data_IF_395951367968
#
_entry.id   IF_395951367968
#
_cell.length_a   1.000
_cell.length_b   1.000
_cell.length_c   1.000
_cell.angle_alpha   90.00
_cell.angle_beta   90.00
_cell.angle_gamma   90.00
#
_symmetry.space_group_name_H-M   'P 1'
#
loop_
_entity.id
_entity.type
_entity.pdbx_description
1 polymer ?
#
# COMPACT_ATOMS: atom_id res chain seq x y z
N UNK A 1 -0.62 -10.98 7.45
CA UNK A 1 -2.21 -12.03 6.45
C UNK A 1 -1.46 -11.71 5.50
N UNK A 2 -1.23 -11.07 4.79
CA UNK A 2 0.12 -11.71 3.23
C UNK A 2 0.98 -12.59 3.28
N UNK A 3 0.95 -13.68 2.77
CA UNK A 3 0.25 -13.80 1.50
C UNK A 3 -0.22 -15.14 1.47
N UNK A 4 -1.49 -15.27 2.40
CA UNK A 4 -2.33 -15.93 2.35
C UNK A 4 -3.75 -15.82 2.12
N UNK A 5 -4.44 -16.61 1.76
CA UNK A 5 -5.68 -16.80 0.95
C UNK A 5 -6.85 -16.36 1.88
N UNK A 6 -6.44 -16.49 2.70
CA UNK A 6 -7.58 -16.48 4.19
C UNK A 6 -7.49 -16.84 5.51
N UNK A 7 -5.90 -15.83 5.94
CA UNK A 7 -5.49 -16.48 6.87
C UNK A 7 -6.06 -16.42 8.56
N UNK A 8 -7.37 -15.48 8.28
CA UNK A 8 -7.85 -14.93 9.51
C UNK A 8 -9.39 -15.84 9.94
N UNK A 9 -9.64 -16.70 8.56
CA UNK A 9 -10.99 -17.27 8.35
C UNK A 9 -10.11 -18.61 9.03
N UNK A 10 -9.28 -18.98 8.11
CA UNK A 10 -8.42 -20.27 8.73
C UNK A 10 -8.20 -20.28 10.38
N UNK A 11 -7.27 -19.57 10.53
CA UNK A 11 -6.83 -19.24 11.73
C UNK A 11 -8.27 -19.39 12.98
N UNK A 12 -9.18 -18.76 12.35
CA UNK A 12 -10.70 -19.06 13.60
C UNK A 12 -11.17 -20.77 13.49
N UNK A 13 -11.14 -21.02 12.16
CA UNK A 13 -11.40 -22.85 11.90
C UNK A 13 -10.35 -23.74 12.47
N UNK A 14 -9.19 -23.25 13.49
CA UNK A 14 -8.31 -24.03 14.10
C UNK A 14 -7.38 -24.80 13.59
N UNK A 15 -6.90 -24.01 11.86
CA UNK A 15 -5.69 -24.51 11.72
C UNK A 15 -4.78 -24.02 11.56
N UNK A 16 -3.73 -24.66 12.05
CA UNK A 16 -2.34 -24.51 12.16
C UNK A 16 -1.49 -23.77 11.00
N UNK A 17 -0.79 -23.42 11.13
CA UNK A 17 0.26 -22.19 10.85
C UNK A 17 0.48 -23.32 9.20
N UNK A 18 1.18 -24.51 9.31
CA UNK A 18 1.27 -25.46 7.83
C UNK A 18 -0.23 -25.62 6.96
N UNK A 19 -1.24 -25.72 7.67
CA UNK A 19 -2.68 -25.46 6.76
C UNK A 19 -3.02 -24.80 6.68
N UNK A 20 -2.59 -23.76 6.41
CA UNK A 20 -2.65 -22.15 6.25
C UNK A 20 -2.47 -22.16 4.55
N UNK A 21 -3.47 -21.77 3.53
CA UNK A 21 -3.32 -22.00 2.23
C UNK A 21 -2.79 -20.46 1.65
N UNK A 22 -1.91 -21.08 1.22
CA UNK A 22 -0.92 -19.39 0.40
C UNK A 22 -2.03 -19.60 -1.18
N UNK A 23 -1.76 -18.15 -1.46
CA UNK A 23 -2.28 -17.69 -2.07
C UNK A 23 -1.17 -17.94 -3.65
N UNK A 24 -1.60 -18.62 -4.25
CA UNK A 24 -0.37 -19.09 -5.75
C UNK A 24 -0.88 -17.77 -7.03
N UNK A 25 0.37 -17.08 -6.74
CA UNK A 25 1.00 -15.85 -7.20
C UNK A 25 1.51 -16.16 -8.76
N UNK A 26 1.83 -17.61 -8.83
CA UNK A 26 2.50 -18.03 -10.60
C UNK A 26 0.87 -18.22 -11.03
N UNK A 27 0.13 -18.79 -10.78
CA UNK A 27 -1.11 -19.29 -11.26
C UNK A 27 -1.84 -17.66 -11.62
N UNK A 28 -2.07 -17.17 -10.67
CA UNK A 28 -2.51 -15.47 -11.22
C UNK A 28 -1.32 -14.11 -11.10
N UNK A 29 -0.94 -14.00 -11.96
CA UNK A 29 0.69 -13.42 -11.51
C UNK A 29 -0.30 -11.72 -11.76
N UNK A 30 0.15 -10.85 -10.95
CA UNK A 30 -0.82 -9.10 -10.98
C UNK A 30 0.25 -8.32 -11.60
N UNK A 31 -0.17 -7.66 -12.48
CA UNK A 31 0.35 -6.24 -13.61
C UNK A 31 0.89 -5.35 -12.75
N UNK A 32 -0.17 -4.92 -11.80
CA UNK A 32 -0.14 -4.01 -11.35
C UNK A 32 -0.63 -4.37 -9.79
N UNK A 33 -0.08 -3.87 -8.61
CA UNK A 33 -0.32 -4.21 -7.40
C UNK A 33 -0.38 -2.53 -6.80
N UNK A 34 -1.10 -2.08 -6.39
CA UNK A 34 -1.39 -0.82 -5.21
C UNK A 34 -1.41 -1.37 -4.00
N UNK A 35 -0.22 -0.57 -3.46
CA UNK A 35 -0.78 -0.98 -1.57
C UNK A 35 -0.54 0.55 -1.04
N UNK A 36 -2.46 0.60 -0.46
CA UNK A 36 -2.79 2.24 -0.25
C UNK A 36 -2.47 1.72 1.44
N UNK A 37 -1.40 1.75 1.88
CA UNK A 37 -1.10 1.79 3.25
C UNK A 37 -0.40 2.65 3.89
N UNK A 38 -0.55 2.85 5.63
CA UNK A 38 0.51 3.70 6.25
C UNK A 38 -0.72 5.11 6.83
N UNK A 39 -2.12 5.01 7.01
CA UNK A 39 -3.44 5.98 7.45
C UNK A 39 -3.20 5.77 8.82
N UNK A 40 -3.03 4.30 9.22
CA UNK A 40 -3.33 3.72 10.92
C UNK A 40 -2.54 3.95 11.59
N UNK A 41 -0.89 3.71 10.42
CA UNK A 41 0.20 3.98 11.17
C UNK A 41 0.61 5.37 11.26
N UNK A 42 0.52 6.45 10.67
CA UNK A 42 0.12 7.81 10.95
C UNK A 42 -0.10 7.61 12.56
N UNK A 43 -1.86 8.01 12.27
CA UNK A 43 -2.09 7.63 13.92
C UNK A 43 -1.66 6.88 14.94
N UNK A 44 -1.13 6.09 14.91
CA UNK A 44 -0.20 4.87 15.89
C UNK A 44 0.76 6.51 16.03
N UNK A 45 1.72 6.50 15.08
CA UNK A 45 2.86 7.79 15.52
C UNK A 45 2.57 8.97 16.00
N UNK A 46 1.35 9.47 15.35
CA UNK A 46 1.32 10.66 15.87
C UNK A 46 0.99 10.64 17.60
N UNK A 47 0.55 9.65 18.20
CA UNK A 47 -0.07 9.82 19.30
C UNK A 47 1.92 8.87 20.30
N UNK A 48 2.69 8.50 19.45
CA UNK A 48 4.06 7.73 20.14
C UNK A 48 4.33 8.52 20.91
N UNK A 49 4.74 7.94 22.47
CA UNK A 49 5.94 8.75 22.60
C UNK A 49 6.96 9.17 22.29
N UNK A 50 7.88 8.39 21.66
CA UNK A 50 9.06 8.61 20.34
C UNK A 50 8.57 8.19 19.25
N UNK A 51 8.55 9.61 18.89
CA UNK A 51 7.89 9.54 16.85
C UNK A 51 9.31 9.40 16.04
N UNK A 52 9.87 9.53 16.43
CA UNK A 52 11.62 9.17 15.41
C UNK A 52 11.49 7.58 15.66
N UNK A 53 11.19 7.19 16.73
CA UNK A 53 11.84 5.58 16.48
C UNK A 53 10.64 5.03 15.65
N UNK A 54 9.29 5.40 16.19
CA UNK A 54 7.94 4.70 15.98
C UNK A 54 8.28 4.83 13.84
N UNK A 55 8.43 6.35 13.31
CA UNK A 55 8.99 6.28 12.26
C UNK A 55 9.79 5.71 11.40
N UNK A 56 11.57 5.14 12.20
CA UNK A 56 12.43 4.28 11.69
C UNK A 56 11.46 3.13 11.61
N UNK A 57 11.00 2.34 12.53
CA UNK A 57 10.07 1.32 12.66
C UNK A 57 9.17 1.02 11.48
N UNK A 58 8.53 1.93 11.40
CA UNK A 58 7.27 2.16 10.06
C UNK A 58 8.43 1.99 8.53
N UNK A 59 9.19 3.03 8.49
CA UNK A 59 10.52 2.61 7.34
C UNK A 59 10.62 1.29 7.21
N UNK A 60 11.07 0.48 8.29
CA UNK A 60 12.24 -0.52 7.67
C UNK A 60 11.41 -1.70 7.34
N UNK A 61 9.98 -1.71 8.31
CA UNK A 61 8.72 -2.74 7.82
C UNK A 61 7.87 -2.50 6.68
N UNK A 62 7.66 -1.21 6.19
CA UNK A 62 7.11 -0.59 5.26
C UNK A 62 8.27 -0.98 3.66
N UNK A 63 9.51 -1.07 3.92
CA UNK A 63 10.48 -1.43 3.12
C UNK A 63 10.81 -3.14 2.47
N UNK A 64 10.71 -3.71 3.98
CA UNK A 64 10.65 -5.38 3.67
C UNK A 64 9.30 -5.56 3.69
N UNK A 65 8.21 -5.22 3.62
CA UNK A 65 6.78 -5.59 2.66
C UNK A 65 7.17 -5.29 1.42
N UNK A 66 7.16 -4.45 0.91
CA UNK A 66 7.59 -4.27 -0.28
C UNK A 66 8.69 -5.14 -1.35
N UNK A 67 9.49 -5.22 0.08
CA UNK A 67 10.30 -6.52 -1.12
C UNK A 67 10.14 -7.89 -0.95
N UNK A 68 8.80 -8.30 -0.13
CA UNK A 68 8.33 -9.64 0.37
C UNK A 68 7.00 -9.51 -1.05
N UNK A 69 6.40 -7.99 -1.09
CA UNK A 69 5.79 -8.54 -2.43
C UNK A 69 6.33 -8.70 -3.51
N UNK A 70 7.63 -7.42 -3.70
CA UNK A 70 8.18 -8.00 -4.79
C UNK A 70 8.57 -9.44 -5.17
N UNK A 71 8.91 -10.31 -3.92
CA UNK A 71 9.88 -11.76 -4.22
C UNK A 71 8.43 -12.56 -4.94
N UNK A 72 7.23 -12.31 -3.94
CA UNK A 72 6.00 -13.13 -4.34
C UNK A 72 5.93 -13.06 -5.89
N UNK A 73 5.62 -11.66 -6.39
CA UNK A 73 4.62 -11.40 -7.53
C UNK A 73 5.65 -11.68 -8.77
N UNK A 74 6.89 -11.81 -8.41
CA UNK A 74 8.24 -11.47 -9.98
C UNK A 74 8.44 -9.85 -10.11
N UNK A 75 9.58 -10.24 -11.18
CA UNK A 75 9.83 -8.56 -11.58
C UNK A 75 8.86 -7.90 -12.51
N UNK A 76 7.89 -8.05 -13.38
CA UNK A 76 7.65 -7.68 -14.25
C UNK A 76 6.42 -7.62 -13.09
N UNK A 77 5.69 -7.25 -12.15
CA UNK A 77 4.72 -6.28 -11.74
C UNK A 77 5.21 -4.82 -11.43
N UNK A 78 4.56 -4.67 -11.71
CA UNK A 78 4.25 -2.69 -11.06
C UNK A 78 3.59 -2.56 -9.75
N UNK A 79 4.59 -2.10 -8.74
CA UNK A 79 4.11 -2.20 -7.37
C UNK A 79 4.00 -0.35 -7.35
N UNK A 80 2.87 0.21 -6.99
CA UNK A 80 2.32 1.44 -6.65
C UNK A 80 2.53 1.67 -4.87
N UNK A 81 3.53 2.55 -4.63
CA UNK A 81 2.92 2.74 -3.17
C UNK A 81 2.25 3.98 -2.96
N UNK A 82 1.13 3.73 -2.46
CA UNK A 82 -0.01 4.66 -2.36
C UNK A 82 -0.36 5.33 -0.93
N UNK A 83 -0.76 6.71 -0.74
CA UNK A 83 -1.11 6.97 0.28
C UNK A 83 -1.79 8.37 0.62
N UNK A 84 -3.19 8.15 1.38
CA UNK A 84 -4.67 9.54 1.06
C UNK A 84 -5.39 8.70 0.64
N UNK A 85 -6.83 8.88 1.01
CA UNK A 85 -6.63 10.27 0.97
C UNK A 85 -6.78 11.22 2.50
N UNK A 86 -7.20 10.09 3.00
CA UNK A 86 -7.23 11.11 4.90
C UNK A 86 -6.35 11.65 5.23
N UNK A 87 -5.20 10.87 5.37
CA UNK A 87 -3.83 11.70 5.50
C UNK A 87 -3.00 11.34 4.94
N UNK A 88 -1.76 12.19 5.24
CA UNK A 88 -0.51 12.23 4.74
C UNK A 88 1.08 12.13 5.55
N UNK A 89 0.55 11.69 6.53
CA UNK A 89 2.09 12.70 7.63
C UNK A 89 3.25 11.18 6.84
N UNK A 90 3.09 9.95 6.51
CA UNK A 90 3.91 9.16 5.85
C UNK A 90 4.17 9.53 4.70
N UNK A 91 3.72 10.46 3.52
CA UNK A 91 3.71 9.83 2.49
C UNK A 91 5.01 10.61 1.82
N UNK A 92 6.25 11.24 2.57
CA UNK A 92 7.49 11.48 2.24
C UNK A 92 8.41 10.61 2.69
N UNK A 93 8.36 9.57 3.70
CA UNK A 93 8.81 8.53 4.03
C UNK A 93 8.54 7.26 3.62
N UNK A 94 7.40 7.22 2.79
CA UNK A 94 6.80 5.91 1.67
C UNK A 94 7.73 6.44 0.37
N UNK A 95 7.92 7.52 0.21
CA UNK A 95 8.52 8.47 -1.28
C UNK A 95 9.99 8.08 -1.28
N UNK A 96 10.56 8.32 -0.07
CA UNK A 96 11.91 8.32 0.30
C UNK A 96 12.49 6.29 0.28
N UNK A 97 11.55 5.97 0.97
CA UNK A 97 11.63 4.39 0.62
C UNK A 97 11.51 3.63 -0.14
N UNK A 98 10.82 4.13 -1.69
CA UNK A 98 10.63 3.53 -2.92
C UNK A 98 11.76 4.02 -3.57
N UNK A 99 12.34 5.10 -3.52
CA UNK A 99 13.45 6.10 -4.15
C UNK A 99 14.90 5.27 -3.27
N UNK A 100 14.89 4.66 -2.38
CA UNK A 100 15.86 4.09 -1.70
C UNK A 100 16.13 2.62 -2.27
N UNK A 101 14.95 1.76 -2.84
CA UNK A 101 14.65 0.87 -2.86
C UNK A 101 14.79 0.75 -4.70
N UNK A 102 14.19 1.90 -5.31
CA UNK A 102 15.05 1.40 -6.94
C UNK A 102 16.71 1.72 -6.62
N UNK A 103 17.13 2.54 -5.80
CA UNK A 103 18.37 3.16 -5.93
C UNK A 103 19.18 1.67 -5.25
N UNK A 104 18.61 0.94 -4.67
CA UNK A 104 19.64 -0.23 -4.03
C UNK A 104 19.24 -1.29 -4.97
N UNK A 105 18.05 -1.62 -5.63
CA UNK A 105 18.11 -2.90 -6.03
C UNK A 105 18.12 -2.91 -7.49
N UNK A 106 18.07 -1.56 -8.32
CA UNK A 106 17.55 -0.99 -9.76
C UNK A 106 16.54 -1.49 -10.30
N UNK A 107 15.26 -1.75 -9.37
CA UNK A 107 13.77 -1.88 -9.51
C UNK A 107 13.10 -0.40 -9.64
N UNK A 108 13.14 -0.44 -11.50
CA UNK A 108 12.36 0.74 -12.24
C UNK A 108 10.82 0.68 -11.86
N UNK A 109 10.13 -0.17 -11.52
CA UNK A 109 9.20 -0.92 -11.82
C UNK A 109 8.19 -0.48 -10.08
N UNK A 110 9.28 0.39 -9.35
CA UNK A 110 8.32 0.90 -8.04
C UNK A 110 8.04 2.05 -8.24
N UNK A 111 6.88 2.28 -7.55
CA UNK A 111 6.43 3.49 -8.04
C UNK A 111 5.48 4.14 -6.85
N UNK A 112 4.97 5.77 -6.77
CA UNK A 112 4.52 6.26 -5.48
C UNK A 112 3.30 7.00 -6.34
N UNK A 113 1.84 7.02 -5.55
CA UNK A 113 0.85 7.42 -5.95
C UNK A 113 0.25 8.43 -4.34
N UNK A 114 0.22 9.93 -4.60
CA UNK A 114 -0.35 10.77 -3.34
C UNK A 114 -1.47 10.77 -3.75
N UNK A 115 -2.92 10.29 -3.09
CA UNK A 115 -4.39 10.73 -4.05
C UNK A 115 -4.34 12.58 -3.43
N UNK A 116 -5.49 13.09 -3.73
CA UNK A 116 -6.06 14.39 -3.36
C UNK A 116 -6.61 13.84 -2.17
N UNK A 117 -5.94 14.85 -0.87
CA UNK A 117 -6.92 15.32 0.42
C UNK A 117 -7.98 15.15 0.23
N UNK A 118 -8.68 14.42 1.04
CA UNK A 118 -10.32 14.88 1.35
C UNK A 118 -10.73 15.56 1.95
N UNK A 119 -11.93 16.63 2.24
CA UNK A 119 -12.53 17.29 3.25
C UNK A 119 -13.04 16.67 4.13
N UNK A 120 -12.46 17.79 5.43
CA UNK A 120 -13.36 16.67 6.57
C UNK A 120 -14.99 16.76 6.75
N UNK A 121 -15.43 17.80 5.91
CA UNK A 121 -16.50 17.89 5.81
C UNK A 121 -17.12 17.74 4.58
N UNK A 122 -18.63 17.83 3.77
CA UNK A 122 -19.09 17.94 2.69
C UNK A 122 -19.05 16.67 1.72
N UNK A 123 -19.39 16.39 0.85
CA UNK A 123 -19.92 15.38 -0.10
C UNK A 123 -18.53 14.63 0.22
N UNK A 124 -17.03 14.57 0.09
CA UNK A 124 -16.02 13.76 0.63
C UNK A 124 -16.18 12.63 1.83
N UNK A 125 -17.28 13.23 2.77
CA UNK A 125 -17.16 11.90 4.15
C UNK A 125 -18.30 11.47 4.13
N UNK A 126 -17.97 9.97 4.71
CA UNK A 126 -19.13 9.17 4.55
C UNK A 126 -18.87 8.91 5.77
N UNK A 127 -19.44 7.48 6.27
CA UNK A 127 -19.89 6.94 7.23
C UNK A 127 -18.02 6.64 8.55
N UNK A 128 -18.35 7.09 9.41
CA UNK A 128 -17.25 7.06 10.44
C UNK A 128 -15.98 7.91 10.28
N UNK A 129 -16.36 9.62 9.14
CA UNK A 129 -15.30 9.92 8.91
C UNK A 129 -14.30 9.15 7.97
N UNK A 130 -14.37 8.15 7.45
CA UNK A 130 -13.60 7.56 6.08
C UNK A 130 -14.35 8.12 4.84
N UNK A 131 -13.44 8.30 3.78
CA UNK A 131 -13.90 8.30 2.29
C UNK A 131 -15.60 8.34 2.21
N UNK A 132 -16.43 8.84 1.71
CA UNK A 132 -17.42 8.40 0.72
C UNK A 132 -17.52 8.06 -0.62
N UNK A 133 -18.78 7.23 -1.15
CA UNK A 133 -18.66 6.72 -2.39
C UNK A 133 -17.74 7.61 -3.22
N UNK A 134 -18.51 9.09 -3.31
CA UNK A 134 -17.86 10.46 -4.19
C UNK A 134 -16.53 9.99 -4.17
N UNK A 135 -15.83 10.21 -2.72
CA UNK A 135 -14.16 10.39 -2.68
C UNK A 135 -13.67 9.27 -3.02
N UNK A 136 -14.65 8.13 -2.73
CA UNK A 136 -13.69 7.14 -3.81
C UNK A 136 -13.66 6.80 -5.21
N UNK A 137 -14.91 7.55 -6.14
CA UNK A 137 -14.57 7.70 -6.96
C UNK A 137 -13.46 8.50 -7.97
N UNK A 138 -13.44 9.67 -7.06
CA UNK A 138 -12.22 10.47 -7.20
C UNK A 138 -10.36 9.74 -7.36
N UNK A 139 -10.80 9.06 -5.92
CA UNK A 139 -9.44 8.29 -5.86
C UNK A 139 -9.42 7.24 -7.37
N UNK A 140 -10.56 6.70 -7.64
CA UNK A 140 -10.46 5.59 -8.38
C UNK A 140 -9.95 6.60 -9.69
N UNK A 141 -9.96 7.21 -10.21
CA UNK A 141 -9.49 8.05 -11.40
C UNK A 141 -8.51 8.45 -11.15
N UNK A 142 -7.72 9.24 -10.18
CA UNK A 142 -6.63 9.18 -9.66
C UNK A 142 -5.65 7.90 -10.24
N UNK A 143 -5.57 7.04 -9.64
CA UNK A 143 -5.24 5.83 -9.99
C UNK A 143 -5.29 5.43 -11.36
N UNK A 144 -6.36 5.50 -11.90
CA UNK A 144 -6.77 5.26 -13.46
C UNK A 144 -5.79 6.05 -14.42
N UNK A 145 -5.56 7.22 -13.98
CA UNK A 145 -5.16 8.32 -14.97
C UNK A 145 -3.13 8.13 -14.79
N UNK A 146 -2.71 7.29 -13.22
CA UNK A 146 -1.82 6.55 -12.94
C UNK A 146 -1.12 5.80 -13.48
N UNK A 147 -2.05 4.45 -13.67
CA UNK A 147 -2.17 3.30 -14.60
C UNK A 147 -1.82 3.63 -16.23
N UNK A 148 -2.74 4.61 -16.63
CA UNK A 148 -2.59 5.09 -18.07
C UNK A 148 -1.37 5.54 -18.69
N UNK A 149 -0.99 6.57 -17.51
CA UNK A 149 0.28 7.24 -17.71
C UNK A 149 1.44 6.17 -17.83
N UNK A 150 1.55 5.14 -16.83
CA UNK A 150 2.09 4.11 -17.13
C UNK A 150 2.57 3.03 -18.10
N UNK A 151 1.20 2.59 -18.58
CA UNK A 151 1.50 1.87 -19.73
C UNK A 151 1.84 2.43 -20.78
N UNK A 152 1.59 4.01 -20.66
CA UNK A 152 1.88 4.62 -21.99
C UNK A 152 3.70 4.93 -22.15
N UNK A 153 4.34 4.54 -20.90
CA UNK A 153 5.48 4.62 -20.87
C UNK A 153 6.20 3.26 -21.10
N UNK A 154 4.92 2.28 -21.50
CA UNK A 154 6.02 0.71 -21.63
C UNK A 154 5.87 -0.14 -20.38
N UNK A 155 5.02 0.27 -19.09
CA UNK A 155 5.14 -0.38 -18.50
C UNK A 155 4.04 -1.46 -17.68
#
# INVERSE_FOLDING_TARGET
LYPYTDRIIQEKLGFGEEQLERYNFEAKPARYIVLNLGTNDSSQIYFSPDKNKAVREFRENYAEFVKSIRMLNGPNAVIICALGCMDYYLFDEIQDIVEDLRKTTGDLRLFTLKYNKMMTIGPDVGGCYHPSIFRQQLMAEDLVRRLRSLQESGL
#
